data_IF_585160262041
#
_entry.id   IF_585160262041
#
_cell.length_a   1.000
_cell.length_b   1.000
_cell.length_c   1.000
_cell.angle_alpha   90.00
_cell.angle_beta   90.00
_cell.angle_gamma   90.00
#
_symmetry.space_group_name_H-M   'P 1'
#
loop_
_entity.id
_entity.type
_entity.pdbx_description
1 polymer ?
#
# COMPACT_ATOMS: atom_id res chain seq x y z
N UNK A 1 -6.37 -12.54 -13.49
CA UNK A 1 -5.97 -11.87 -12.15
C UNK A 1 -6.39 -10.74 -11.99
N UNK A 2 -7.20 -10.34 -10.67
CA UNK A 2 -7.83 -8.74 -10.59
C UNK A 2 -6.50 -7.80 -10.65
N UNK A 3 -6.29 -6.93 -11.46
CA UNK A 3 -5.30 -6.12 -11.63
C UNK A 3 -4.89 -5.03 -9.98
N UNK A 4 -4.17 -5.37 -9.56
CA UNK A 4 -3.77 -4.28 -8.15
C UNK A 4 -4.62 -2.38 -8.38
N UNK A 5 -4.41 -2.06 -9.28
CA UNK A 5 -4.60 -1.15 -9.85
C UNK A 5 -6.38 -0.79 -9.43
N UNK A 6 -6.95 -1.82 -10.61
CA UNK A 6 -8.66 -1.57 -10.13
C UNK A 6 -8.83 -2.23 -8.84
N UNK A 7 -8.23 -3.07 -7.93
CA UNK A 7 -8.51 -3.15 -6.57
C UNK A 7 -8.48 -1.95 -5.88
N UNK A 8 -7.06 -1.27 -5.73
CA UNK A 8 -7.25 0.22 -4.94
C UNK A 8 -8.30 1.22 -5.81
N UNK A 9 -8.69 1.40 -7.05
CA UNK A 9 -9.43 2.09 -7.07
C UNK A 9 -11.01 1.85 -6.62
N UNK A 10 -11.03 0.95 -6.84
CA UNK A 10 -12.52 0.27 -5.68
C UNK A 10 -12.62 0.63 -4.19
N UNK A 11 -11.66 -0.32 -3.71
CA UNK A 11 -11.64 -0.24 -2.46
C UNK A 11 -11.22 1.39 -1.86
N UNK A 12 -10.05 2.15 -2.46
CA UNK A 12 -9.51 2.88 -1.81
C UNK A 12 -8.48 3.19 -0.36
N UNK A 13 -8.11 1.62 -0.37
CA UNK A 13 -7.75 1.37 1.13
C UNK A 13 -6.76 0.43 0.40
N UNK A 14 -4.91 0.49 1.62
CA UNK A 14 -3.91 -0.25 1.00
C UNK A 14 -3.63 -0.88 2.49
N UNK A 15 -3.81 -1.98 2.93
CA UNK A 15 -3.46 -2.70 4.33
C UNK A 15 -1.25 -2.82 4.03
N UNK A 16 -1.38 -2.24 5.44
CA UNK A 16 0.19 -2.05 5.51
C UNK A 16 0.05 -3.36 6.69
N UNK A 17 0.98 -3.80 6.57
CA UNK A 17 1.52 -4.74 8.20
C UNK A 17 2.92 -4.33 8.14
N UNK A 18 3.03 -3.38 9.55
CA UNK A 18 3.96 -2.47 9.95
C UNK A 18 5.22 -3.75 10.34
N UNK A 19 4.42 -4.22 11.44
CA UNK A 19 4.61 -5.45 12.37
C UNK A 19 4.37 -7.05 12.57
N UNK A 20 4.33 -7.90 12.26
CA UNK A 20 4.12 -9.30 13.24
C UNK A 20 4.94 -9.95 13.58
N UNK A 21 4.13 -10.85 14.85
CA UNK A 21 5.10 -12.07 15.08
C UNK A 21 5.08 -12.91 13.71
N UNK A 22 5.56 -14.10 13.76
CA UNK A 22 5.61 -14.83 12.76
C UNK A 22 4.35 -15.47 12.63
N UNK A 23 3.43 -16.16 14.19
CA UNK A 23 2.75 -16.85 14.05
C UNK A 23 1.20 -16.16 14.12
N UNK A 24 1.54 -14.96 13.48
CA UNK A 24 -0.01 -13.98 13.30
C UNK A 24 0.03 -13.26 12.08
N UNK A 25 1.31 -13.30 11.00
CA UNK A 25 1.54 -12.71 9.91
C UNK A 25 0.57 -13.33 8.87
N UNK A 26 0.24 -14.85 8.66
CA UNK A 26 -0.40 -15.38 7.81
C UNK A 26 -2.07 -15.49 8.20
N UNK A 27 -2.18 -15.65 9.06
CA UNK A 27 -3.56 -15.23 9.91
C UNK A 27 -4.39 -14.04 9.70
N UNK A 28 -3.20 -12.45 9.87
CA UNK A 28 -3.83 -11.58 9.56
C UNK A 28 -3.75 -11.17 8.10
N UNK A 29 -3.13 -11.82 7.21
CA UNK A 29 -3.36 -11.79 5.84
C UNK A 29 -4.52 -12.51 5.05
N UNK A 30 -5.03 -13.50 5.86
CA UNK A 30 -6.32 -14.40 5.74
C UNK A 30 -7.63 -13.32 6.16
N UNK A 31 -7.20 -12.60 6.99
CA UNK A 31 -8.56 -12.01 8.16
C UNK A 31 -8.73 -10.88 6.61
N UNK A 32 -7.75 -10.19 6.08
CA UNK A 32 -7.90 -9.08 4.70
C UNK A 32 -8.71 -10.01 3.64
N UNK A 33 -8.25 -11.03 3.05
CA UNK A 33 -9.02 -11.87 1.91
C UNK A 33 -10.61 -12.09 2.70
N UNK A 34 -10.77 -12.65 3.67
CA UNK A 34 -12.10 -12.79 4.38
C UNK A 34 -13.00 -11.69 4.25
N UNK A 35 -12.16 -9.87 4.62
CA UNK A 35 -12.67 -9.01 5.03
C UNK A 35 -12.66 -8.34 3.51
N UNK A 36 -12.48 -9.32 2.19
CA UNK A 36 -12.68 -8.65 0.90
C UNK A 36 -11.67 -7.87 0.37
N UNK A 37 -10.80 -7.88 0.79
CA UNK A 37 -9.48 -7.29 0.36
C UNK A 37 -8.17 -7.52 0.50
N UNK A 38 -7.81 -8.76 -0.62
CA UNK A 38 -6.96 -9.30 -0.89
C UNK A 38 -5.67 -8.56 -1.15
N UNK A 39 -5.07 -7.59 -0.52
CA UNK A 39 -4.21 -6.65 -1.21
C UNK A 39 -3.24 -6.50 0.05
N UNK A 40 -1.81 -6.77 0.65
CA UNK A 40 -0.89 -6.50 1.84
C UNK A 40 0.44 -5.62 1.23
N UNK A 41 0.78 -4.72 1.89
CA UNK A 41 2.11 -4.31 1.83
C UNK A 41 2.83 -4.96 2.97
N UNK A 42 3.95 -5.71 3.20
CA UNK A 42 4.72 -5.70 4.77
C UNK A 42 5.74 -5.29 4.59
N UNK A 43 6.02 -4.32 5.73
CA UNK A 43 7.49 -3.52 6.01
C UNK A 43 8.76 -3.93 6.08
N UNK A 44 9.43 -3.70 5.34
CA UNK A 44 10.72 -4.83 5.74
C UNK A 44 11.44 -3.58 6.63
N UNK A 45 11.14 -3.68 8.03
CA UNK A 45 11.55 -2.59 9.14
C UNK A 45 12.09 -3.37 10.08
N UNK A 46 12.23 -4.90 10.23
CA UNK A 46 12.75 -5.68 11.01
C UNK A 46 13.15 -7.32 10.45
N UNK A 47 14.07 -7.91 10.91
CA UNK A 47 14.53 -9.11 10.75
C UNK A 47 13.44 -10.38 10.33
N UNK A 48 12.18 -10.54 10.80
CA UNK A 48 11.22 -11.07 10.53
C UNK A 48 10.36 -11.35 9.53
N UNK A 49 10.36 -9.49 8.59
CA UNK A 49 9.40 -9.50 7.66
C UNK A 49 9.60 -9.79 6.66
N UNK A 50 10.65 -10.46 6.12
CA UNK A 50 11.06 -11.20 4.92
C UNK A 50 10.16 -12.72 4.83
N UNK A 51 11.01 -13.05 6.14
CA UNK A 51 10.12 -14.84 6.64
C UNK A 51 8.43 -14.80 6.79
N UNK A 52 8.34 -13.51 7.29
CA UNK A 52 6.87 -13.32 7.35
C UNK A 52 5.91 -13.55 5.52
N UNK A 53 6.41 -12.46 4.73
CA UNK A 53 5.85 -12.04 3.71
C UNK A 53 6.18 -13.63 3.13
N UNK A 54 7.11 -14.11 2.86
CA UNK A 54 7.44 -15.31 2.01
C UNK A 54 6.09 -16.44 2.41
N UNK A 55 6.42 -16.45 4.27
CA UNK A 55 4.88 -17.52 4.68
C UNK A 55 3.57 -17.05 3.85
N UNK A 56 3.23 -15.52 4.21
CA UNK A 56 2.01 -15.01 3.64
C UNK A 56 1.84 -15.37 1.63
N UNK A 57 2.76 -15.71 1.33
CA UNK A 57 2.69 -16.16 0.12
C UNK A 57 2.57 -17.03 -0.34
N UNK A 58 2.92 -18.45 0.87
CA UNK A 58 2.86 -19.65 0.64
C UNK A 58 1.61 -19.77 1.13
N UNK A 59 0.92 -19.11 2.52
CA UNK A 59 -0.16 -19.99 3.45
C UNK A 59 -1.65 -19.06 2.89
N UNK A 60 -1.78 -18.04 2.08
CA UNK A 60 -2.41 -17.43 1.65
C UNK A 60 -2.38 -17.14 0.12
N UNK A 61 -2.36 -17.68 -0.84
CA UNK A 61 -2.10 -18.06 -2.33
C UNK A 61 -3.41 -16.76 -2.71
N UNK A 62 -4.10 -16.60 -2.56
CA UNK A 62 -5.42 -15.76 -2.88
C UNK A 62 -4.91 -14.52 -2.48
N UNK A 63 -4.02 -14.12 -1.70
CA UNK A 63 -3.40 -12.71 -1.22
C UNK A 63 -2.60 -11.98 -2.51
N UNK A 64 -2.64 -10.58 -2.85
CA UNK A 64 -1.87 -10.13 -3.55
C UNK A 64 -0.74 -9.38 -2.39
N UNK A 65 0.13 -10.25 -2.21
CA UNK A 65 1.36 -9.23 -1.04
C UNK A 65 2.59 -8.90 -1.97
N UNK A 66 3.32 -7.57 -1.12
CA UNK A 66 4.19 -7.05 -1.68
C UNK A 66 5.00 -6.63 -0.73
N UNK A 67 6.24 -6.33 -1.11
CA UNK A 67 7.38 -5.56 -0.17
C UNK A 67 7.12 -4.32 -0.42
N UNK A 68 6.97 -3.59 1.18
CA UNK A 68 6.90 -2.34 1.65
C UNK A 68 9.05 -1.44 1.73
N UNK A 69 9.23 0.01 2.04
CA UNK A 69 9.89 0.17 2.89
C UNK A 69 11.72 -0.67 2.92
N UNK A 70 11.74 -0.66 0.91
CA UNK A 70 12.45 -1.56 0.44
C UNK A 70 13.59 -0.15 -0.07
N UNK A 71 14.91 -0.43 0.35
CA UNK A 71 15.89 0.63 0.56
C UNK A 71 17.25 0.73 -0.41
N UNK A 72 17.04 -1.29 -0.48
CA UNK A 72 18.26 -1.09 -1.61
C UNK A 72 17.47 -2.26 -2.94
N UNK A 73 18.70 -2.36 -3.33
CA UNK A 73 18.32 -3.52 -5.04
C UNK A 73 18.23 -4.88 -4.31
N UNK A 74 19.16 -5.07 -3.48
CA UNK A 74 19.01 -6.47 -3.19
C UNK A 74 18.09 -7.04 -2.17
N UNK A 75 17.34 -6.19 -0.90
CA UNK A 75 16.08 -6.07 -0.50
C UNK A 75 15.17 -6.72 -1.70
N UNK A 76 14.91 -5.64 -2.60
CA UNK A 76 14.01 -5.70 -4.04
C UNK A 76 13.92 -7.15 -4.49
N UNK A 77 15.49 -7.56 -4.86
CA UNK A 77 15.57 -8.92 -5.29
C UNK A 77 15.14 -10.24 -4.62
N UNK A 78 15.39 -9.95 -3.41
CA UNK A 78 14.95 -11.01 -2.72
C UNK A 78 13.62 -11.59 -2.49
N UNK A 79 12.80 -10.27 -2.19
CA UNK A 79 11.60 -9.70 -2.35
C UNK A 79 10.73 -10.36 -3.99
N UNK A 80 11.25 -9.97 -4.98
CA UNK A 80 10.73 -10.51 -5.91
C UNK A 80 10.96 -12.00 -5.83
N UNK A 81 12.11 -12.68 -5.83
CA UNK A 81 12.95 -14.23 -6.16
C UNK A 81 11.41 -15.04 -4.86
N UNK A 82 11.21 -14.27 -3.57
CA UNK A 82 10.10 -15.07 -3.13
C UNK A 82 8.83 -14.82 -3.44
N UNK A 83 8.42 -13.97 -4.90
CA UNK A 83 7.64 -13.89 -5.17
C UNK A 83 6.45 -13.19 -4.89
N UNK A 84 6.92 -11.97 -4.29
CA UNK A 84 6.57 -10.60 -3.89
C UNK A 84 5.60 -10.14 -5.21
N UNK A 85 4.43 -9.74 -4.93
CA UNK A 85 3.51 -9.22 -6.40
C UNK A 85 3.92 -7.86 -6.94
N UNK A 86 4.30 -6.95 -5.63
CA UNK A 86 4.55 -5.28 -6.37
C UNK A 86 5.99 -5.34 -5.13
N UNK A 87 6.53 -3.76 -5.22
CA UNK A 87 7.55 -3.37 -4.47
C UNK A 87 7.02 -1.83 -3.93
N UNK A 88 7.01 -1.43 -2.99
CA UNK A 88 6.93 0.08 -2.52
C UNK A 88 7.94 0.59 -1.57
N UNK A 89 8.68 1.46 -1.91
CA UNK A 89 9.79 2.67 -2.08
C UNK A 89 9.21 3.91 -1.22
N UNK A 90 10.05 4.14 0.09
CA UNK A 90 9.95 5.21 0.49
C UNK A 90 9.87 6.42 -0.01
N UNK A 91 10.70 6.50 -0.86
CA UNK A 91 11.58 7.63 -1.98
C UNK A 91 11.83 7.09 -3.19
N UNK A 92 12.25 7.77 -4.55
CA UNK A 92 12.17 7.87 -5.68
C UNK A 92 13.66 6.80 -5.80
N UNK A 93 14.14 5.52 -6.53
CA UNK A 93 15.37 4.64 -6.75
C UNK A 93 15.25 3.89 -7.65
N UNK A 94 16.33 5.22 -8.70
CA UNK A 94 16.06 4.61 -10.36
C UNK A 94 16.24 2.94 -10.23
N UNK A 95 17.62 2.83 -9.70
CA UNK A 95 18.07 1.03 -10.10
C UNK A 95 16.89 0.36 -9.74
N UNK A 96 16.13 0.28 -8.81
CA UNK A 96 15.59 -0.63 -7.82
C UNK A 96 13.99 -0.51 -8.86
N UNK A 97 13.77 0.77 -9.35
CA UNK A 97 12.58 1.00 -10.43
C UNK A 97 12.80 0.57 -11.38
N UNK A 98 14.08 0.83 -12.53
CA UNK A 98 14.39 -0.31 -13.20
C UNK A 98 14.25 -1.73 -13.22
N UNK A 99 14.50 -2.50 -12.21
CA UNK A 99 14.82 -3.95 -11.85
C UNK A 99 13.57 -4.45 -11.51
N UNK A 100 12.69 -3.67 -11.15
CA UNK A 100 11.07 -4.04 -10.97
C UNK A 100 10.58 -4.02 -12.21
N UNK A 101 11.01 -3.08 -13.26
CA UNK A 101 10.27 -2.83 -14.46
C UNK A 101 10.71 -4.34 -15.66
N UNK A 102 12.00 -4.66 -15.53
CA UNK A 102 12.62 -5.60 -16.11
C UNK A 102 12.10 -7.15 -15.80
N UNK A 103 12.10 -7.01 -14.43
CA UNK A 103 11.14 -8.37 -13.88
C UNK A 103 9.66 -7.82 -13.72
N UNK A 104 9.28 -7.51 -14.98
CA UNK A 104 7.89 -6.98 -14.73
C UNK A 104 6.54 -7.58 -13.09
N UNK A 105 7.43 -6.39 -12.09
CA UNK A 105 6.80 -6.39 -11.01
C UNK A 105 6.52 -5.47 -10.85
N UNK A 106 5.01 -4.70 -10.45
CA UNK A 106 4.73 -3.60 -9.79
C UNK A 106 5.74 -2.71 -9.22
N UNK A 107 5.70 -2.01 -9.23
CA UNK A 107 6.78 -0.81 -8.27
C UNK A 107 6.19 0.55 -8.29
N UNK A 108 6.14 0.96 -6.70
CA UNK A 108 5.34 2.09 -6.41
C UNK A 108 6.60 3.11 -5.61
N UNK A 109 7.14 3.97 -6.35
CA UNK A 109 7.85 4.85 -6.05
C UNK A 109 7.71 5.81 -5.06
N UNK A 110 8.53 6.30 -3.89
CA UNK A 110 8.13 7.24 -3.30
C UNK A 110 7.92 8.55 -3.95
N UNK A 111 7.05 9.70 -4.33
CA UNK A 111 7.81 11.02 -4.48
C UNK A 111 6.90 12.16 -3.90
N UNK A 112 7.77 12.83 -3.99
CA UNK A 112 6.94 14.31 -3.61
C UNK A 112 7.26 15.80 -3.79
N UNK A 113 8.27 15.10 -4.51
CA UNK A 113 9.19 16.29 -5.30
C UNK A 113 8.13 16.45 -6.84
N UNK A 114 8.59 17.37 -7.37
CA UNK A 114 8.38 17.28 -9.17
C UNK A 114 9.57 16.87 -9.98
N UNK A 115 10.68 16.91 -9.27
CA UNK A 115 12.26 15.67 -9.64
C UNK A 115 11.50 14.37 -9.83
N UNK A 116 11.53 13.89 -8.75
CA UNK A 116 10.58 12.51 -8.06
C UNK A 116 9.63 12.09 -9.55
N UNK A 117 8.94 12.87 -9.61
CA UNK A 117 7.69 12.46 -9.96
C UNK A 117 8.34 12.70 -12.11
N UNK A 118 9.16 13.29 -12.00
CA UNK A 118 9.44 13.48 -13.70
C UNK A 118 10.04 12.05 -13.89
N UNK A 119 11.03 11.55 -13.25
CA UNK A 119 11.93 10.56 -13.37
C UNK A 119 10.80 9.14 -13.38
N UNK A 120 9.67 9.04 -12.28
CA UNK A 120 8.60 8.24 -12.61
C UNK A 120 8.02 8.65 -13.55
N UNK A 121 7.49 9.52 -14.12
CA UNK A 121 6.79 9.51 -15.73
C UNK A 121 7.96 9.06 -16.75
N UNK A 122 8.79 9.27 -16.66
CA UNK A 122 9.67 8.81 -18.08
C UNK A 122 9.98 7.39 -17.68
N UNK A 123 9.96 6.52 -16.55
CA UNK A 123 10.01 5.34 -16.62
C UNK A 123 8.14 4.42 -16.85
N UNK A 124 7.05 5.49 -17.13
CA UNK A 124 5.56 5.25 -17.47
C UNK A 124 5.01 5.16 -16.06
N UNK A 125 5.66 5.16 -14.98
CA UNK A 125 5.04 4.67 -13.62
C UNK A 125 3.90 6.14 -13.86
N UNK A 126 2.54 4.89 -13.37
CA UNK A 126 0.82 6.06 -13.00
C UNK A 126 0.64 5.80 -11.24
N UNK A 127 1.44 5.24 -10.90
CA UNK A 127 0.71 5.34 -9.50
C UNK A 127 2.39 5.47 -8.35
N UNK A 128 2.20 6.77 -7.34
CA UNK A 128 3.27 6.42 -6.57
C UNK A 128 3.19 7.11 -5.04
N UNK A 129 3.66 6.83 -4.15
CA UNK A 129 3.44 6.66 -2.59
C UNK A 129 3.97 8.28 -2.62
N UNK A 130 2.90 9.26 -1.61
CA UNK A 130 2.73 10.42 -1.28
C UNK A 130 3.52 10.10 0.25
N UNK A 131 4.47 10.19 0.80
CA UNK A 131 4.87 9.73 1.98
C UNK A 131 6.10 11.13 2.76
N UNK A 132 5.79 11.33 4.09
CA UNK A 132 4.94 10.97 5.04
C UNK A 132 3.67 12.00 4.39
N UNK A 133 2.24 11.84 4.28
CA UNK A 133 1.01 12.72 3.98
C UNK A 133 0.77 13.83 4.05
N UNK A 134 0.71 14.18 5.66
CA UNK A 134 0.61 15.55 6.28
C UNK A 134 1.82 16.19 6.84
N UNK A 135 2.82 15.82 6.86
CA UNK A 135 4.10 16.71 6.57
C UNK A 135 4.56 17.07 5.36
N UNK A 136 4.32 16.57 4.58
CA UNK A 136 4.30 17.09 3.04
C UNK A 136 2.98 17.72 2.20
N UNK A 137 2.84 18.53 3.34
CA UNK A 137 1.32 19.55 2.89
C UNK A 137 0.23 18.75 2.26
N UNK A 138 -0.04 17.49 2.13
CA UNK A 138 -1.32 16.64 2.26
C UNK A 138 -1.74 16.97 0.84
N UNK A 139 -3.17 16.89 0.72
CA UNK A 139 -4.14 17.12 -0.38
C UNK A 139 -3.66 18.48 -1.59
N UNK A 140 -3.41 19.74 -0.55
CA UNK A 140 -3.16 20.71 -1.28
C UNK A 140 -1.57 20.97 -2.34
N UNK A 141 -0.67 20.12 -1.63
CA UNK A 141 0.81 19.76 -2.24
C UNK A 141 0.24 19.05 -3.15
N UNK A 142 0.03 17.66 -3.07
CA UNK A 142 -0.90 16.78 -4.30
C UNK A 142 -1.40 17.52 -5.24
N UNK A 143 -2.34 18.44 -5.48
CA UNK A 143 -3.51 19.05 -6.31
C UNK A 143 -2.33 19.83 -6.74
N UNK A 144 -1.68 20.44 -6.24
CA UNK A 144 -0.47 21.09 -6.86
C UNK A 144 0.44 20.34 -8.15
N UNK A 145 0.92 19.60 -7.42
CA UNK A 145 1.81 18.76 -8.65
C UNK A 145 0.67 17.93 -9.18
N UNK A 146 -0.17 17.73 -9.26
CA UNK A 146 -0.88 16.59 -10.21
C UNK A 146 -1.01 17.82 -11.50
N UNK A 147 -0.94 18.97 -11.23
CA UNK A 147 -0.97 19.91 -12.65
C UNK A 147 -0.09 19.99 -14.17
N UNK A 148 1.08 19.66 -13.80
CA UNK A 148 2.31 19.06 -14.86
C UNK A 148 1.82 17.68 -14.70
N UNK A 149 1.68 16.82 -13.99
CA UNK A 149 1.45 15.22 -13.85
C UNK A 149 0.10 14.80 -13.78
N UNK A 150 -0.71 15.21 -14.88
CA UNK A 150 -2.21 14.55 -15.25
C UNK A 150 -2.80 13.23 -15.12
N UNK A 151 -1.87 12.01 -15.43
CA UNK A 151 -1.90 10.90 -15.56
C UNK A 151 -1.91 10.03 -14.32
N UNK A 152 -0.75 10.85 -13.25
CA UNK A 152 -0.64 10.28 -12.78
C UNK A 152 -1.41 9.73 -11.04
N UNK A 153 -1.30 9.00 -10.47
CA UNK A 153 -2.23 9.22 -8.92
C UNK A 153 -1.37 8.90 -7.97
N UNK A 154 -1.91 9.02 -6.65
CA UNK A 154 -1.15 9.02 -5.27
C UNK A 154 -1.53 8.21 -4.39
N UNK A 155 -1.20 6.80 -3.97
CA UNK A 155 -1.24 6.20 -2.85
C UNK A 155 -0.22 7.16 -1.61
N UNK A 156 -1.25 7.59 -0.85
CA UNK A 156 -0.84 8.18 0.19
C UNK A 156 -1.05 7.75 1.54
N UNK A 157 0.54 7.82 2.27
CA UNK A 157 1.11 6.60 3.83
C UNK A 157 1.17 7.97 4.47
N UNK A 158 1.27 7.32 5.43
CA UNK A 158 2.08 8.24 6.93
C UNK A 158 0.92 8.40 7.97
N UNK A 159 1.01 7.73 9.32
CA UNK A 159 0.02 8.36 11.04
C UNK A 159 -1.58 8.49 10.27
N UNK A 160 -1.68 7.04 9.10
CA UNK A 160 -2.93 7.21 8.75
C UNK A 160 -3.73 6.15 9.76
N UNK A 161 -4.80 6.86 9.94
CA UNK A 161 -5.70 5.76 11.04
C UNK A 161 -7.38 5.70 10.70
N UNK A 162 -8.33 4.96 10.91
CA UNK A 162 -9.63 4.84 10.80
C UNK A 162 -10.93 5.93 11.25
N UNK A 163 -9.85 7.46 11.72
CA UNK A 163 -10.69 8.67 11.65
C UNK A 163 -10.40 9.58 10.52
N UNK A 164 -8.51 9.73 10.30
CA UNK A 164 -7.84 10.75 9.36
C UNK A 164 -7.97 10.30 7.94
N UNK A 165 -8.06 8.82 6.98
CA UNK A 165 -8.05 8.50 6.00
C UNK A 165 -8.91 8.71 5.46
N UNK A 166 -10.17 8.82 5.47
CA UNK A 166 -11.40 8.91 4.68
C UNK A 166 -11.23 10.81 3.66
N UNK A 167 -10.94 11.68 4.54
CA UNK A 167 -10.98 13.14 3.86
C UNK A 167 -9.95 12.92 2.55
N UNK A 168 -9.00 12.08 2.87
CA UNK A 168 -7.56 12.25 1.96
C UNK A 168 -8.48 11.75 0.55
N UNK A 169 -9.39 10.54 0.97
CA UNK A 169 -10.02 10.11 -0.65
C UNK A 169 -11.26 11.12 -1.22
N UNK A 170 -11.54 11.80 -1.26
CA UNK A 170 -12.14 13.09 -1.91
C UNK A 170 -11.36 13.79 -2.67
N UNK A 171 -9.94 13.75 -2.85
CA UNK A 171 -9.44 14.03 -3.75
C UNK A 171 -9.72 12.73 -4.64
N UNK A 172 -9.20 13.65 -6.06
CA UNK A 172 -9.28 12.68 -7.21
C UNK A 172 -7.91 12.09 -7.67
N UNK A 173 -7.13 12.86 -7.55
CA UNK A 173 -5.52 12.08 -7.54
C UNK A 173 -5.37 11.40 -6.75
N UNK A 174 -5.84 10.98 -5.83
CA UNK A 174 -5.68 9.79 -4.39
C UNK A 174 -6.37 8.98 -4.88
N UNK A 175 -5.52 7.63 -5.10
CA UNK A 175 -6.37 5.99 -5.07
C UNK A 175 -6.70 5.44 -4.02
N UNK A 176 -5.89 5.62 -3.62
CA UNK A 176 -5.55 4.87 -2.07
C UNK A 176 -5.14 5.48 -0.81
N UNK A 177 -5.47 5.12 0.29
CA UNK A 177 -5.11 5.53 1.51
C UNK A 177 -4.35 4.40 2.20
N UNK A 178 -3.03 4.43 2.57
CA UNK A 178 -2.36 3.20 3.38
C UNK A 178 -1.90 3.71 4.38
N UNK A 179 -2.26 2.45 5.48
CA UNK A 179 -1.95 2.27 6.68
C UNK A 179 -2.33 0.79 6.97
N UNK A 180 -2.30 0.72 8.96
CA UNK A 180 -1.79 -0.32 9.33
C UNK A 180 -3.27 -0.29 11.02
N UNK A 181 -4.29 0.81 10.17
CA UNK A 181 -5.20 0.76 11.71
C UNK A 181 -6.23 -0.46 11.57
N UNK A 182 -6.59 -1.42 10.27
CA UNK A 182 -7.37 -2.43 10.55
C UNK A 182 -6.49 -3.44 11.13
N UNK A 183 -5.05 -3.51 11.75
CA UNK A 183 -4.69 -4.14 12.47
C UNK A 183 -4.54 -3.68 14.21
N UNK A 184 -4.28 -2.51 14.03
CA UNK A 184 -4.47 -1.59 15.16
C UNK A 184 -5.78 -1.44 15.85
N UNK A 185 -6.20 -1.33 15.15
CA UNK A 185 -7.66 -0.74 15.78
C UNK A 185 -8.35 -1.99 16.79
N UNK A 186 -8.95 -1.55 18.16
CA UNK A 186 -9.01 -2.53 19.28
C UNK A 186 -7.91 -3.71 19.38
N UNK A 187 -6.89 -3.08 19.48
CA UNK A 187 -5.51 -4.21 19.49
C UNK A 187 -5.80 -5.45 19.12
N UNK A 188 -6.60 -5.52 17.78
CA UNK A 188 -7.06 -6.76 17.11
C UNK A 188 -5.64 -7.30 16.65
N UNK A 189 -4.50 -7.20 16.10
CA UNK A 189 -3.40 -7.92 15.99
C UNK A 189 -2.56 -8.16 17.23
N UNK A 190 -2.79 -7.58 17.97
CA UNK A 190 -1.85 -8.13 19.52
C UNK A 190 -2.74 -9.09 19.92
N UNK A 191 -3.57 -9.11 19.86
CA UNK A 191 -5.20 -10.04 20.78
C UNK A 191 -4.73 -11.15 20.07
N UNK A 192 -4.52 -11.25 18.48
CA UNK A 192 -5.00 -12.03 17.56
C UNK A 192 -6.26 -12.50 17.09
N UNK A 193 -7.06 -11.59 17.61
CA UNK A 193 -8.86 -10.81 17.02
C UNK A 193 -8.71 -11.12 15.57
N UNK A 194 -8.07 -12.29 14.33
CA UNK A 194 -8.27 -11.90 12.77
C UNK A 194 -9.74 -11.83 12.80
N UNK A 195 -10.47 -11.70 13.35
CA UNK A 195 -12.23 -11.85 13.11
C UNK A 195 -12.48 -10.04 12.77
N UNK A 196 -11.62 -9.71 14.23
CA UNK A 196 -11.69 -7.86 14.43
C UNK A 196 -11.38 -6.97 13.16
N UNK A 197 -9.87 -7.83 12.77
CA UNK A 197 -9.26 -7.47 11.71
C UNK A 197 -9.95 -7.01 10.17
N UNK A 198 -10.47 -8.28 10.30
CA UNK A 198 -12.02 -8.21 8.94
C UNK A 198 -12.75 -7.55 9.05
N UNK A 199 -13.69 -7.33 10.15
CA UNK A 199 -14.74 -6.36 10.78
C UNK A 199 -13.66 -4.67 10.36
N UNK A 200 -13.03 -4.36 11.04
CA UNK A 200 -12.32 -3.44 10.36
C UNK A 200 -12.21 -2.91 8.86
N UNK A 201 -11.34 -3.71 8.45
CA UNK A 201 -11.07 -3.29 6.80
C UNK A 201 -12.72 -3.57 6.01
N UNK A 202 -13.61 -3.96 6.84
CA UNK A 202 -15.00 -4.27 6.19
C UNK A 202 -15.46 -2.78 6.05
N UNK A 203 -15.60 -2.85 7.77
CA UNK A 203 -16.17 -1.02 8.19
C UNK A 203 -15.50 -0.02 7.00
N UNK A 204 -13.83 0.14 7.16
CA UNK A 204 -13.05 1.35 6.20
C UNK A 204 -13.96 1.17 5.07
N UNK A 205 -13.36 -0.51 4.34
CA UNK A 205 -14.22 -0.30 2.89
C UNK A 205 -15.58 0.39 2.63
N UNK A 206 -16.50 0.04 3.58
CA UNK A 206 -17.83 0.17 3.13
C UNK A 206 -18.12 2.01 3.10
N UNK A 207 -17.20 2.58 4.41
CA UNK A 207 -16.84 4.12 4.89
C UNK A 207 -16.96 4.53 3.10
N UNK A 208 -15.86 3.93 2.59
CA UNK A 208 -15.31 4.73 0.90
C UNK A 208 -16.38 4.69 0.24
N UNK A 209 -17.11 3.51 0.39
CA UNK A 209 -18.09 3.14 -1.24
C UNK A 209 -18.62 4.14 -0.64
N UNK A 210 -19.44 4.61 0.52
CA UNK A 210 -20.63 5.35 0.96
C UNK A 210 -20.37 6.87 0.12
N UNK A 211 -19.15 7.28 0.77
CA UNK A 211 -18.60 8.30 0.38
C UNK A 211 -18.43 8.29 -1.44
N UNK A 212 -18.03 7.60 -1.46
CA UNK A 212 -18.22 8.12 -3.76
C UNK A 212 -19.30 8.12 -4.04
N UNK A 213 -20.52 7.19 -3.47
CA UNK A 213 -22.19 7.01 -3.64
C UNK A 213 -22.19 8.60 -4.13
N UNK A 214 -22.40 9.16 -2.38
CA UNK A 214 -22.44 10.54 -2.78
C UNK A 214 -22.08 11.51 -3.39
N UNK A 215 -21.09 11.18 -3.81
CA UNK A 215 -20.83 12.00 -4.74
C UNK A 215 -21.15 11.92 -6.73
N UNK A 216 -22.14 10.64 -6.81
CA UNK A 216 -22.77 11.06 -7.95
C UNK A 216 -24.00 11.55 -7.57
#
# INVERSE_FOLDING_TARGET
MINIKDILKITGIFPILAYAEPDSAAPAAKALVEGGLPVLEVLMRDEQAMNNLKRILLEVPEITAGAGTILTLDQAKEAIDIGAKFIVLPGYHEKIVEYCIDHDTLVVPGCVTAAELMQAYEHGIEIVKFFPVFQMGGIETIQMLSGPFGSMRFMVTGNLNGENFLPLLRCDKIIAAGGDWMFQEQDALKNRDFDQISRNLRNSVMRVQNMRCLKK
#
